data_IF_275687731118
#
_entry.id   IF_275687731118
#
_cell.length_a   1.000
_cell.length_b   1.000
_cell.length_c   1.000
_cell.angle_alpha   90.00
_cell.angle_beta   90.00
_cell.angle_gamma   90.00
#
_symmetry.space_group_name_H-M   'P 1'
#
loop_
_entity.id
_entity.type
_entity.pdbx_description
1 polymer ?
#
# COMPACT_ATOMS: atom_id res chain seq x y z
N UNK A 1 24.32 13.43 -15.64
CA UNK A 1 22.94 13.41 -15.26
C UNK A 1 22.88 12.32 -14.03
N UNK A 2 22.11 12.38 -12.80
CA UNK A 2 22.16 11.22 -11.58
C UNK A 2 20.62 10.62 -11.76
N UNK A 3 20.23 9.60 -11.97
CA UNK A 3 19.05 9.22 -11.75
C UNK A 3 18.70 8.36 -10.32
N UNK A 4 17.97 8.51 -9.21
CA UNK A 4 17.90 7.94 -8.16
C UNK A 4 16.08 7.31 -8.31
N UNK A 5 16.47 5.75 -8.73
CA UNK A 5 15.55 4.78 -9.08
C UNK A 5 14.78 3.62 -8.36
N UNK A 6 14.17 3.30 -8.62
CA UNK A 6 13.93 1.88 -8.37
C UNK A 6 14.03 0.87 -9.49
N UNK A 7 14.48 -0.45 -9.17
CA UNK A 7 14.85 -1.33 -9.75
C UNK A 7 13.64 -2.03 -11.09
N UNK A 8 13.43 -0.84 -11.75
CA UNK A 8 11.83 -1.33 -12.91
C UNK A 8 12.44 -1.46 -14.26
N UNK A 9 11.85 -2.42 -15.07
CA UNK A 9 12.55 -2.56 -16.39
C UNK A 9 11.88 -1.41 -16.78
N UNK A 10 10.76 -0.92 -17.16
CA UNK A 10 10.32 0.45 -17.95
C UNK A 10 10.77 1.76 -17.30
N UNK A 11 11.59 1.74 -16.51
CA UNK A 11 12.13 2.76 -15.89
C UNK A 11 13.69 2.86 -16.84
N UNK A 12 14.24 1.75 -17.06
CA UNK A 12 15.32 1.54 -17.36
C UNK A 12 15.54 1.99 -19.05
N UNK A 13 14.22 1.67 -19.88
CA UNK A 13 13.84 1.80 -21.16
C UNK A 13 13.67 3.69 -21.33
N UNK A 14 13.14 4.32 -20.75
CA UNK A 14 12.90 5.83 -20.27
C UNK A 14 14.27 6.04 -20.36
N UNK A 15 15.47 5.56 -19.24
CA UNK A 15 16.61 6.12 -19.11
C UNK A 15 17.76 6.03 -20.53
N UNK A 16 17.05 4.92 -21.21
CA UNK A 16 17.89 4.97 -22.54
C UNK A 16 18.00 5.62 -23.51
N UNK A 17 15.99 5.70 -23.89
CA UNK A 17 15.28 6.89 -24.61
C UNK A 17 16.13 8.21 -23.96
N UNK A 18 16.47 8.71 -22.94
CA UNK A 18 17.09 10.05 -22.81
C UNK A 18 18.64 10.26 -23.10
N UNK A 19 19.33 9.09 -22.85
CA UNK A 19 21.06 9.00 -23.12
C UNK A 19 20.70 8.98 -24.58
N UNK A 20 19.96 8.36 -25.83
CA UNK A 20 20.26 7.79 -27.26
C UNK A 20 19.48 9.29 -27.37
N UNK A 21 18.19 10.27 -26.83
CA UNK A 21 18.29 11.31 -27.59
C UNK A 21 18.77 12.09 -27.26
N UNK A 22 20.02 12.34 -26.61
CA UNK A 22 21.27 13.32 -26.23
C UNK A 22 22.24 12.96 -27.22
N UNK A 23 22.95 11.26 -27.52
CA UNK A 23 23.22 11.34 -28.60
C UNK A 23 22.73 11.16 -29.59
N UNK A 24 21.87 11.39 -30.50
CA UNK A 24 21.01 11.67 -31.40
C UNK A 24 21.34 13.06 -31.55
N UNK A 25 21.32 13.97 -30.40
CA UNK A 25 21.68 15.72 -30.43
C UNK A 25 23.02 15.88 -30.53
N UNK A 26 23.76 14.88 -30.30
CA UNK A 26 25.99 15.32 -30.38
C UNK A 26 25.65 15.87 -29.51
N UNK A 27 24.98 15.51 -28.01
CA UNK A 27 25.47 16.09 -26.58
C UNK A 27 26.10 14.83 -25.80
N UNK A 28 27.59 15.56 -25.31
CA UNK A 28 27.94 14.52 -24.35
C UNK A 28 27.65 15.03 -23.00
N UNK A 29 27.21 13.73 -22.16
CA UNK A 29 26.84 14.17 -20.58
C UNK A 29 27.36 12.46 -20.16
N UNK A 30 28.25 12.65 -18.67
CA UNK A 30 28.14 11.11 -18.03
C UNK A 30 26.34 11.02 -17.52
N UNK A 31 26.50 9.98 -17.30
CA UNK A 31 25.11 9.00 -16.96
C UNK A 31 25.47 8.34 -15.43
N UNK A 32 24.58 8.53 -14.25
CA UNK A 32 24.51 7.80 -13.17
C UNK A 32 23.75 7.41 -13.07
N UNK A 33 23.31 5.93 -12.85
CA UNK A 33 21.94 5.29 -11.74
C UNK A 33 22.41 4.81 -10.62
N UNK A 34 21.16 5.27 -9.59
CA UNK A 34 21.88 4.89 -8.05
C UNK A 34 20.17 4.18 -8.35
N UNK A 35 20.59 2.64 -8.08
CA UNK A 35 18.96 1.84 -7.72
C UNK A 35 19.19 1.43 -6.45
N UNK A 36 17.72 1.76 -6.10
CA UNK A 36 17.07 1.94 -4.67
C UNK A 36 16.18 0.51 -4.54
N UNK A 37 15.88 0.10 -3.20
CA UNK A 37 16.90 -0.33 -2.37
C UNK A 37 18.11 -1.04 -2.91
N UNK A 38 18.10 -1.66 -3.87
CA UNK A 38 19.14 -2.56 -4.52
C UNK A 38 18.60 -2.47 -6.27
N UNK A 39 19.49 -3.41 -6.49
CA UNK A 39 19.67 -3.51 -8.09
C UNK A 39 19.19 -4.91 -8.31
N UNK A 40 18.76 -4.81 -9.77
CA UNK A 40 18.62 -5.77 -10.34
C UNK A 40 19.34 -6.13 -11.74
N UNK A 41 19.79 -7.79 -11.75
CA UNK A 41 20.25 -7.72 -13.20
C UNK A 41 19.45 -7.59 -14.33
N UNK A 42 18.50 -7.78 -14.45
CA UNK A 42 16.92 -7.75 -15.18
C UNK A 42 17.61 -6.43 -16.34
N UNK A 43 18.09 -5.51 -14.77
CA UNK A 43 17.90 -3.64 -15.69
C UNK A 43 18.91 -3.54 -16.27
N UNK A 44 20.11 -3.66 -16.01
CA UNK A 44 21.16 -4.35 -16.54
C UNK A 44 20.81 -4.77 -18.17
N UNK A 45 20.83 -5.96 -18.07
CA UNK A 45 20.45 -6.58 -19.48
C UNK A 45 19.53 -5.32 -19.90
N UNK A 46 17.89 -5.21 -19.76
CA UNK A 46 17.73 -3.73 -20.57
C UNK A 46 18.70 -2.88 -21.18
N UNK A 47 19.44 -2.43 -20.23
CA UNK A 47 20.65 -1.04 -21.11
C UNK A 47 21.27 -1.49 -21.83
N UNK A 48 22.09 -2.44 -21.83
CA UNK A 48 22.73 -3.30 -22.68
C UNK A 48 22.23 -3.72 -23.80
N UNK A 49 20.96 -4.14 -24.02
CA UNK A 49 19.77 -4.32 -25.00
C UNK A 49 19.52 -3.40 -25.78
N UNK A 50 19.34 -1.60 -25.51
CA UNK A 50 19.25 -0.72 -25.73
C UNK A 50 20.28 0.27 -26.30
N UNK A 51 21.46 -0.79 -25.69
CA UNK A 51 22.93 -0.39 -26.45
C UNK A 51 23.52 0.66 -25.43
N UNK A 52 23.13 1.13 -24.65
CA UNK A 52 23.55 2.34 -22.96
C UNK A 52 24.22 2.20 -22.18
N UNK A 53 24.48 0.91 -22.28
CA UNK A 53 25.07 0.40 -21.22
C UNK A 53 26.75 0.69 -20.63
N UNK A 54 26.74 0.50 -22.03
CA UNK A 54 28.82 1.90 -21.77
C UNK A 54 28.62 2.94 -21.04
N UNK A 55 27.32 3.65 -21.60
CA UNK A 55 27.18 5.04 -21.18
C UNK A 55 26.70 5.65 -19.64
N UNK A 56 26.03 4.94 -19.61
CA UNK A 56 26.00 4.82 -17.83
C UNK A 56 26.89 4.16 -17.07
N UNK A 57 27.07 4.65 -15.64
CA UNK A 57 27.39 3.77 -14.42
C UNK A 57 26.53 3.62 -13.58
N UNK A 58 26.46 2.31 -13.29
CA UNK A 58 25.47 1.82 -11.80
C UNK A 58 25.77 1.85 -10.72
N UNK A 59 25.40 2.65 -9.76
CA UNK A 59 25.67 2.22 -8.27
C UNK A 59 23.95 1.97 -7.20
N UNK A 60 24.14 0.91 -6.15
CA UNK A 60 23.16 1.03 -5.49
C UNK A 60 23.16 1.53 -4.03
N UNK A 61 22.02 2.16 -3.44
CA UNK A 61 21.90 2.68 -2.16
C UNK A 61 20.76 2.34 -1.40
N UNK A 62 21.41 1.09 -0.38
CA UNK A 62 20.96 0.24 0.72
C UNK A 62 20.05 0.84 1.56
N UNK A 63 18.97 1.97 0.84
CA UNK A 63 17.97 2.67 1.36
C UNK A 63 16.40 1.95 1.84
N UNK A 64 15.91 0.95 2.69
CA UNK A 64 15.15 0.05 3.01
C UNK A 64 14.06 0.47 4.14
N UNK A 65 14.41 1.29 5.37
CA UNK A 65 13.36 1.91 5.81
C UNK A 65 12.88 3.33 5.77
N UNK A 66 11.97 4.08 5.91
CA UNK A 66 11.31 5.41 5.73
C UNK A 66 10.79 5.25 7.60
N UNK A 67 11.57 6.52 8.32
CA UNK A 67 10.38 6.56 9.45
C UNK A 67 9.48 7.58 9.05
N UNK A 68 8.11 6.82 9.07
CA UNK A 68 7.63 7.85 8.48
C UNK A 68 6.60 8.60 9.91
N UNK A 69 6.50 7.64 11.18
CA UNK A 69 5.90 8.41 12.21
C UNK A 69 6.77 7.80 13.42
N UNK A 70 6.62 8.10 14.94
CA UNK A 70 7.35 7.37 15.91
C UNK A 70 7.35 6.40 16.02
N UNK A 71 6.17 5.71 15.64
CA UNK A 71 5.85 4.13 15.84
C UNK A 71 5.86 3.30 14.61
N UNK A 72 6.22 4.18 13.72
CA UNK A 72 5.86 3.86 12.19
C UNK A 72 7.50 3.80 10.98
N UNK A 73 7.61 2.72 11.22
CA UNK A 73 8.63 2.38 9.84
C UNK A 73 8.23 1.78 8.53
N UNK A 74 8.34 2.70 6.95
CA UNK A 74 7.76 1.28 5.86
C UNK A 74 9.44 1.44 5.30
N UNK A 75 9.02 0.29 4.33
CA UNK A 75 9.97 0.19 3.30
C UNK A 75 9.57 0.86 1.63
N UNK A 76 8.11 1.34 2.02
CA UNK A 76 7.54 2.25 0.79
C UNK A 76 7.70 1.24 -0.42
N UNK A 77 7.40 0.17 -0.68
CA UNK A 77 7.61 -0.95 -1.86
C UNK A 77 5.83 -1.34 -2.45
N UNK A 78 5.55 0.00 -2.67
CA UNK A 78 3.80 -0.60 -3.44
C UNK A 78 3.94 -2.13 -4.41
N UNK A 79 4.97 -2.12 -5.00
CA UNK A 79 4.88 -3.09 -6.28
C UNK A 79 5.14 -4.63 -5.24
N UNK A 80 5.45 -4.52 -3.51
CA UNK A 80 6.05 -6.10 -3.32
C UNK A 80 4.77 -6.54 -3.56
N UNK A 81 3.60 -6.24 -2.64
CA UNK A 81 2.49 -7.55 -2.57
C UNK A 81 1.95 -7.94 -3.86
N UNK A 82 2.02 -7.53 -5.69
CA UNK A 82 1.91 -7.86 -6.58
C UNK A 82 2.69 -8.93 -7.03
N UNK A 83 3.85 -8.18 -7.11
CA UNK A 83 5.39 -9.08 -7.19
C UNK A 83 5.09 -10.07 -6.31
N UNK A 84 5.31 -10.61 -5.02
CA UNK A 84 5.35 -11.45 -4.01
C UNK A 84 4.24 -12.37 -3.96
N UNK A 85 2.97 -11.83 -3.61
CA UNK A 85 1.95 -12.56 -3.67
C UNK A 85 1.05 -12.93 -4.85
N UNK A 86 0.95 -12.54 -5.71
CA UNK A 86 -0.18 -12.68 -7.29
C UNK A 86 1.58 -13.50 -8.03
N UNK A 87 2.32 -12.67 -8.53
CA UNK A 87 3.03 -13.05 -9.41
C UNK A 87 4.30 -14.19 -8.96
N UNK A 88 4.20 -14.66 -7.71
CA UNK A 88 5.38 -15.36 -7.42
C UNK A 88 6.83 -15.04 -6.94
N UNK A 89 6.83 -13.90 -7.04
CA UNK A 89 8.05 -13.00 -7.55
C UNK A 89 8.94 -12.67 -6.13
N UNK A 90 9.62 -13.32 -5.73
CA UNK A 90 10.44 -13.74 -4.25
C UNK A 90 11.47 -12.49 -4.54
N UNK A 91 11.88 -12.02 -5.62
CA UNK A 91 13.10 -10.59 -5.53
C UNK A 91 13.18 -10.10 -4.20
N UNK A 92 12.43 -9.29 -3.27
CA UNK A 92 11.93 -8.25 -2.58
C UNK A 92 12.47 -9.23 -1.01
N UNK A 93 12.27 -10.49 -0.82
CA UNK A 93 12.63 -11.06 0.14
C UNK A 93 14.21 -10.73 0.46
N UNK A 94 15.53 -10.44 -0.51
CA UNK A 94 16.60 -9.91 0.44
C UNK A 94 16.57 -8.63 0.76
N UNK A 95 15.67 -7.47 0.24
CA UNK A 95 15.41 -6.15 0.49
C UNK A 95 14.70 -5.96 1.97
N UNK A 96 14.16 -7.27 2.63
CA UNK A 96 13.19 -7.71 3.75
C UNK A 96 14.05 -7.93 5.17
N UNK A 97 14.89 -8.97 4.69
CA UNK A 97 16.05 -9.39 5.33
C UNK A 97 17.37 -8.72 5.55
N UNK A 98 17.56 -7.77 4.68
CA UNK A 98 18.34 -6.59 4.75
C UNK A 98 17.87 -5.67 5.74
N UNK A 99 16.59 -5.17 5.51
CA UNK A 99 15.92 -4.22 6.48
C UNK A 99 16.03 -4.81 8.19
N UNK A 100 16.27 -6.30 8.02
CA UNK A 100 15.78 -6.65 9.56
C UNK A 100 17.11 -6.34 10.25
N UNK A 101 18.31 -7.00 9.39
CA UNK A 101 19.64 -7.21 9.60
C UNK A 101 20.09 -5.36 10.06
N UNK A 102 19.37 -4.32 8.76
CA UNK A 102 19.79 -2.92 9.45
C UNK A 102 19.10 -2.57 10.62
N UNK A 103 17.64 -3.22 11.06
CA UNK A 103 17.27 -3.25 12.32
C UNK A 103 18.59 -3.42 13.81
N UNK A 104 18.68 -5.16 13.37
CA UNK A 104 19.54 -6.04 14.48
C UNK A 104 20.69 -4.51 14.26
N UNK A 105 21.68 -4.60 13.11
CA UNK A 105 23.15 -3.60 13.44
C UNK A 105 22.64 -2.62 14.34
N UNK A 106 21.95 -1.87 14.19
CA UNK A 106 21.27 -0.56 14.93
C UNK A 106 20.96 -1.08 16.40
N UNK A 107 19.98 -1.85 16.97
CA UNK A 107 19.36 -2.26 18.28
C UNK A 107 19.81 -3.58 18.45
N UNK A 108 21.06 -4.00 18.24
CA UNK A 108 21.37 -5.13 18.11
C UNK A 108 20.41 -6.36 18.19
N UNK A 109 20.74 -7.54 18.26
CA UNK A 109 20.11 -8.98 18.22
C UNK A 109 18.55 -9.32 18.46
N UNK A 110 17.56 -9.11 17.99
CA UNK A 110 16.03 -9.80 18.21
C UNK A 110 16.31 -10.53 19.65
N UNK A 111 15.68 -10.47 20.56
CA UNK A 111 15.20 -11.49 22.41
C UNK A 111 14.46 -12.33 21.65
N UNK A 112 13.81 -12.21 20.37
CA UNK A 112 13.07 -13.76 20.10
C UNK A 112 12.16 -12.98 18.49
N UNK A 113 12.08 -14.42 17.38
CA UNK A 113 11.41 -14.01 16.55
C UNK A 113 10.14 -14.95 16.54
N UNK A 114 8.77 -14.58 15.90
CA UNK A 114 7.67 -15.07 15.61
C UNK A 114 7.60 -15.39 14.29
N UNK A 115 7.07 -16.06 13.26
CA UNK A 115 6.87 -15.82 11.99
C UNK A 115 5.43 -16.51 11.93
N UNK A 116 4.53 -16.28 11.05
CA UNK A 116 3.06 -16.74 10.54
C UNK A 116 3.06 -16.25 8.58
N UNK A 117 3.54 -17.72 7.91
CA UNK A 117 3.73 -17.36 6.46
C UNK A 117 4.80 -17.59 5.77
N UNK A 118 4.79 -17.91 4.33
CA UNK A 118 5.88 -18.11 3.63
C UNK A 118 7.40 -17.22 3.66
N UNK A 119 6.48 -15.94 3.17
CA UNK A 119 7.25 -14.63 3.65
C UNK A 119 8.47 -14.30 4.19
N UNK A 120 7.66 -14.27 5.51
CA UNK A 120 7.65 -14.53 6.70
C UNK A 120 8.80 -15.81 7.23
N UNK A 121 8.72 -16.52 6.86
CA UNK A 121 9.66 -17.60 6.73
C UNK A 121 10.95 -17.82 6.14
N UNK A 122 10.78 -17.50 4.95
CA UNK A 122 12.46 -16.75 4.00
C UNK A 122 13.06 -15.49 4.28
N UNK A 123 12.18 -15.00 4.69
CA UNK A 123 12.62 -13.59 5.21
C UNK A 123 13.37 -13.87 6.22
N UNK A 124 13.09 -14.26 6.84
CA UNK A 124 13.95 -14.85 8.54
C UNK A 124 15.17 -15.85 8.05
N UNK A 125 15.22 -16.73 7.49
CA UNK A 125 16.10 -17.51 6.64
C UNK A 125 17.05 -16.66 6.15
N UNK A 126 16.83 -15.82 5.29
CA UNK A 126 17.53 -14.83 4.91
C UNK A 126 18.82 -13.99 5.62
N UNK A 127 17.47 -13.82 6.63
CA UNK A 127 18.23 -12.79 7.77
C UNK A 127 19.03 -13.17 8.26
N UNK A 128 18.86 -14.72 9.00
CA UNK A 128 19.37 -15.41 9.57
C UNK A 128 21.20 -15.83 8.95
N UNK A 129 20.95 -16.13 7.47
CA UNK A 129 22.31 -16.30 6.53
C UNK A 129 23.18 -15.12 6.82
N UNK A 130 22.27 -14.15 6.59
CA UNK A 130 23.15 -12.88 6.44
C UNK A 130 23.82 -12.51 8.16
N UNK A 131 23.19 -12.52 8.75
CA UNK A 131 23.62 -13.11 10.16
C UNK A 131 24.86 -13.34 10.31
N UNK A 132 24.97 -14.99 9.77
CA UNK A 132 26.11 -15.86 10.07
C UNK A 132 27.07 -15.15 9.54
N UNK A 133 27.05 -14.44 8.24
CA UNK A 133 28.35 -13.91 7.10
C UNK A 133 28.73 -12.94 7.81
N UNK A 134 28.35 -12.29 8.43
CA UNK A 134 28.36 -10.91 9.26
C UNK A 134 29.28 -11.42 10.37
N UNK A 135 30.45 -11.44 10.53
CA UNK A 135 31.30 -11.36 11.17
C UNK A 135 31.80 -10.38 12.36
N UNK A 136 31.23 -10.41 13.30
CA UNK A 136 31.05 -10.03 14.71
C UNK A 136 30.73 -8.40 14.66
N UNK A 137 29.54 -7.84 14.50
CA UNK A 137 29.28 -6.59 14.71
C UNK A 137 27.68 -6.47 15.92
N UNK A 138 27.94 -7.81 16.38
CA UNK A 138 26.32 -7.66 17.30
C UNK A 138 27.15 -8.50 18.23
N UNK A 139 28.33 -8.99 19.22
CA UNK A 139 28.66 -9.90 19.88
C UNK A 139 28.69 -9.12 20.99
N UNK A 140 27.76 -9.25 22.38
CA UNK A 140 27.84 -9.06 23.37
C UNK A 140 26.79 -7.78 23.79
N UNK A 141 26.49 -7.87 22.10
CA UNK A 141 25.24 -6.49 22.20
C UNK A 141 23.84 -7.36 22.71
N UNK A 142 23.15 -6.47 24.05
CA UNK A 142 21.92 -6.79 24.43
C UNK A 142 20.82 -6.58 23.69
N UNK A 143 19.63 -7.27 23.57
CA UNK A 143 18.90 -6.71 22.61
C UNK A 143 17.93 -5.94 23.08
N UNK A 144 17.62 -4.50 22.38
CA UNK A 144 17.30 -3.39 22.49
C UNK A 144 15.63 -3.76 22.05
N UNK A 145 15.39 -4.36 21.13
CA UNK A 145 13.83 -4.78 20.37
C UNK A 145 13.90 -6.69 21.04
N UNK A 146 12.79 -6.60 21.87
CA UNK A 146 12.47 -8.15 22.88
C UNK A 146 11.94 -8.92 21.53
N UNK A 147 10.85 -8.80 20.71
CA UNK A 147 10.54 -9.21 20.10
C UNK A 147 10.19 -9.11 19.10
N UNK A 148 10.16 -9.82 17.63
CA UNK A 148 9.51 -9.76 16.66
C UNK A 148 9.02 -10.70 15.99
N UNK A 149 7.53 -9.97 15.49
CA UNK A 149 6.78 -10.63 14.55
C UNK A 149 6.63 -10.86 13.24
N UNK A 150 6.73 -11.71 12.55
CA UNK A 150 6.79 -11.34 10.92
C UNK A 150 5.31 -12.08 10.64
N UNK A 151 4.62 -11.50 10.08
CA UNK A 151 3.26 -11.88 9.21
C UNK A 151 3.38 -11.70 7.88
N UNK A 152 2.70 -12.77 6.92
CA UNK A 152 2.30 -11.88 6.02
C UNK A 152 0.79 -11.57 5.58
N UNK A 153 0.53 -10.69 4.74
CA UNK A 153 -0.72 -10.38 4.67
C UNK A 153 -1.77 -11.20 4.36
N UNK A 154 -1.05 -12.50 3.43
CA UNK A 154 -1.96 -13.41 3.15
C UNK A 154 -2.69 -14.37 4.21
N UNK A 155 -2.30 -14.44 5.33
CA UNK A 155 -2.96 -14.95 6.35
C UNK A 155 -4.39 -14.62 6.91
N UNK A 156 -4.46 -12.75 6.67
CA UNK A 156 -5.40 -12.29 6.82
C UNK A 156 -5.92 -11.36 5.53
N UNK A 157 -6.47 -11.74 4.78
CA UNK A 157 -7.42 -10.58 3.65
C UNK A 157 -8.19 -9.95 3.92
N UNK A 158 -8.83 -10.17 5.04
CA UNK A 158 -10.30 -9.86 5.26
C UNK A 158 -9.79 -8.11 6.00
N UNK A 159 -8.95 -7.99 6.61
CA UNK A 159 -8.52 -6.93 7.35
C UNK A 159 -8.49 -5.64 6.46
N UNK A 160 -7.90 -6.03 5.04
CA UNK A 160 -7.35 -5.37 4.27
C UNK A 160 -8.33 -4.64 3.38
N UNK A 161 -9.58 -5.65 3.70
CA UNK A 161 -10.97 -5.47 2.60
C UNK A 161 -11.82 -4.86 3.02
N UNK A 162 -11.79 -5.06 4.30
CA UNK A 162 -13.04 -4.64 5.43
C UNK A 162 -13.02 -2.48 5.10
N UNK A 163 -13.89 -2.21 5.35
CA UNK A 163 -14.31 -0.33 5.10
C UNK A 163 -13.44 0.02 6.55
N UNK A 164 -12.54 1.01 6.35
CA UNK A 164 -11.64 1.59 7.67
C UNK A 164 -13.05 2.43 8.06
N UNK A 165 -12.73 2.38 9.56
CA UNK A 165 -13.68 3.86 10.16
C UNK A 165 -13.30 4.26 11.49
N UNK A 166 -12.23 4.50 11.09
CA UNK A 166 -11.23 5.43 11.78
C UNK A 166 -10.75 6.76 10.91
N UNK A 167 -10.84 8.15 11.68
CA UNK A 167 -10.37 9.41 10.14
C UNK A 167 -9.38 8.86 9.28
N UNK A 168 -7.86 8.57 10.23
CA UNK A 168 -6.97 8.61 9.20
C UNK A 168 -7.26 7.49 7.87
N UNK A 169 -7.94 6.50 8.59
CA UNK A 169 -7.92 5.34 7.83
C UNK A 169 -9.29 5.73 6.95
N UNK A 170 -10.17 7.00 6.57
CA UNK A 170 -10.92 7.13 5.57
C UNK A 170 -10.28 8.34 4.98
N UNK A 171 -9.58 9.32 5.62
CA UNK A 171 -8.96 10.16 4.77
C UNK A 171 -7.71 9.40 4.03
N UNK A 172 -7.70 7.71 3.98
CA UNK A 172 -6.31 7.14 3.36
C UNK A 172 -7.76 6.76 1.75
N UNK A 173 -8.48 6.41 2.50
CA UNK A 173 -9.67 5.56 1.16
C UNK A 173 -10.34 6.59 0.21
N UNK A 174 -10.44 7.83 1.11
CA UNK A 174 -10.82 9.09 -0.02
C UNK A 174 -9.93 9.99 -0.77
N UNK A 175 -8.32 10.40 0.17
CA UNK A 175 -7.65 10.92 -0.46
C UNK A 175 -6.14 10.40 -1.03
N UNK A 176 -6.36 8.71 -0.39
CA UNK A 176 -4.80 8.47 -0.40
C UNK A 176 -3.64 9.29 -0.09
N UNK A 177 -3.30 8.49 1.51
CA UNK A 177 -1.97 8.94 1.86
C UNK A 177 -0.73 8.23 1.08
N UNK A 178 -0.17 9.08 0.64
CA UNK A 178 1.64 8.46 0.05
C UNK A 178 2.54 8.92 1.36
N UNK A 179 3.91 8.19 1.68
CA UNK A 179 4.91 8.48 2.27
C UNK A 179 4.41 8.94 3.64
N UNK A 180 3.28 9.22 4.10
CA UNK A 180 2.80 9.90 5.44
C UNK A 180 2.16 10.90 5.31
N UNK A 181 2.12 11.47 3.85
CA UNK A 181 1.12 12.61 3.16
C UNK A 181 0.23 12.67 2.36
N UNK A 182 -0.89 13.70 2.45
CA UNK A 182 -2.16 13.88 1.31
C UNK A 182 -1.92 15.03 0.77
N UNK A 183 -2.44 15.26 -0.43
CA UNK A 183 -2.60 16.07 -0.93
C UNK A 183 -4.28 16.52 -0.79
N UNK A 184 -4.48 17.37 -0.51
CA UNK A 184 -5.76 17.88 -0.70
C UNK A 184 -6.18 18.95 -1.27
N UNK A 185 -6.82 18.81 -2.48
CA UNK A 185 -7.24 19.62 -3.28
C UNK A 185 -8.80 20.58 -2.95
N UNK A 186 -9.42 20.81 -4.22
CA UNK A 186 -10.33 22.08 -3.87
C UNK A 186 -11.55 21.58 -3.50
N UNK A 187 -11.82 20.07 -3.47
CA UNK A 187 -12.75 19.63 -2.23
C UNK A 187 -12.56 19.90 -0.96
N UNK A 188 -11.69 20.10 -0.63
CA UNK A 188 -11.28 20.26 0.88
C UNK A 188 -11.27 21.73 1.18
N UNK A 189 -10.05 22.48 0.24
CA UNK A 189 -9.13 24.07 0.57
C UNK A 189 -10.58 24.91 0.20
N UNK A 190 -11.64 24.77 -0.85
CA UNK A 190 -12.80 25.29 -1.14
C UNK A 190 -11.51 26.62 -1.81
N UNK A 191 -10.24 26.40 -2.82
CA UNK A 191 -9.88 26.98 -3.15
C UNK A 191 -9.27 26.38 -4.24
N UNK A 192 -8.45 26.92 -5.70
CA UNK A 192 -8.00 26.25 -6.51
C UNK A 192 -6.93 25.50 -6.45
N UNK A 193 -5.97 25.62 -5.20
CA UNK A 193 -4.89 25.49 -4.56
C UNK A 193 -5.07 24.37 -4.07
N UNK A 194 -4.09 23.11 -4.47
CA UNK A 194 -4.11 22.01 -3.40
C UNK A 194 -2.85 22.34 -2.35
N UNK A 195 -3.50 22.12 -1.24
CA UNK A 195 -2.71 21.85 0.13
C UNK A 195 -2.11 20.36 0.44
N UNK A 196 -0.37 20.37 0.21
CA UNK A 196 0.26 18.92 0.87
C UNK A 196 0.29 19.15 2.76
N UNK A 197 -0.44 18.06 3.29
CA UNK A 197 -0.31 18.03 4.25
C UNK A 197 0.71 16.72 5.02
N UNK A 198 1.26 16.38 6.01
CA UNK A 198 2.23 16.05 6.60
C UNK A 198 1.25 15.68 7.30
N UNK A 199 0.92 14.05 7.74
CA UNK A 199 0.04 13.39 8.77
C UNK A 199 1.21 12.60 9.49
N UNK A 200 1.31 13.07 10.80
CA UNK A 200 2.10 12.34 11.98
C UNK A 200 1.90 12.84 13.43
N UNK A 201 2.55 12.32 14.24
CA UNK A 201 2.09 12.61 15.66
C UNK A 201 2.78 14.29 16.01
N UNK A 202 3.29 15.06 15.10
CA UNK A 202 3.84 16.18 15.71
C UNK A 202 2.74 17.03 15.39
N UNK A 203 1.34 17.00 14.80
CA UNK A 203 0.06 17.73 14.57
C UNK A 203 -0.37 17.15 15.89
N UNK A 204 -0.60 17.73 17.23
CA UNK A 204 -1.61 17.34 17.67
C UNK A 204 -2.74 17.19 17.79
N UNK A 205 -3.56 18.08 16.89
CA UNK A 205 -4.90 17.56 16.35
C UNK A 205 -4.85 16.35 15.62
N UNK A 206 -3.90 16.13 14.96
CA UNK A 206 -3.89 15.09 13.79
C UNK A 206 -3.56 13.62 15.00
N UNK A 207 -2.81 13.60 15.48
CA UNK A 207 -2.45 12.51 17.11
C UNK A 207 -3.63 12.43 17.44
N UNK A 208 -4.78 13.32 18.04
CA UNK A 208 -6.00 13.48 18.82
C UNK A 208 -6.97 12.60 17.86
N UNK A 209 -7.19 12.58 17.16
CA UNK A 209 -8.02 11.81 16.06
C UNK A 209 -7.63 10.89 14.91
N UNK A 210 -6.46 10.87 14.92
CA UNK A 210 -6.16 9.79 13.35
C UNK A 210 -7.00 8.50 13.97
N UNK A 211 -6.64 8.24 15.00
CA UNK A 211 -7.26 6.25 15.27
C UNK A 211 -8.64 6.60 15.90
N UNK A 212 -9.62 7.76 16.05
CA UNK A 212 -11.12 7.99 16.55
C UNK A 212 -11.52 7.86 15.34
N UNK A 213 -13.23 7.03 15.97
CA UNK A 213 -13.96 6.59 15.31
C UNK A 213 -14.45 7.42 14.53
N UNK A 214 -14.53 8.06 13.06
CA UNK A 214 -14.95 9.31 12.26
C UNK A 214 -16.57 9.80 13.00
N UNK A 215 -17.07 9.08 13.14
CA UNK A 215 -18.40 10.00 13.57
C UNK A 215 -18.37 10.70 14.93
N UNK A 216 -17.18 10.58 16.17
CA UNK A 216 -16.93 11.45 17.08
C UNK A 216 -15.93 12.79 16.20
N UNK A 217 -15.26 12.51 15.56
CA UNK A 217 -14.06 13.56 14.79
C UNK A 217 -14.70 14.97 14.31
N UNK A 218 -15.85 14.94 13.55
CA UNK A 218 -16.49 16.05 12.64
C UNK A 218 -16.57 17.03 14.23
N UNK A 219 -17.40 16.58 15.00
CA UNK A 219 -17.90 17.30 15.97
C UNK A 219 -16.89 17.54 17.16
N UNK A 220 -15.99 16.91 17.28
CA UNK A 220 -14.54 17.20 18.17
C UNK A 220 -13.80 18.57 17.37
N UNK A 221 -13.80 18.24 16.36
CA UNK A 221 -13.07 19.36 15.15
C UNK A 221 -13.69 20.89 15.37
N UNK A 222 -15.14 21.03 15.31
CA UNK A 222 -15.64 22.08 15.16
C UNK A 222 -15.77 22.49 16.25
N UNK A 223 -15.68 21.84 17.55
CA UNK A 223 -15.60 22.55 18.64
C UNK A 223 -14.13 23.13 19.15
N UNK A 224 -13.45 22.23 19.00
CA UNK A 224 -12.03 22.69 18.57
C UNK A 224 -11.65 23.99 18.12
N UNK A 225 -12.15 24.42 16.96
CA UNK A 225 -12.29 25.33 16.41
C UNK A 225 -12.51 26.66 16.67
N UNK A 226 -13.64 26.23 17.00
CA UNK A 226 -14.28 27.42 18.25
C UNK A 226 -13.71 27.92 19.41
N UNK A 227 -12.99 27.01 19.57
CA UNK A 227 -12.25 27.77 21.21
C UNK A 227 -10.78 27.57 20.45
N UNK A 228 -9.95 27.84 19.34
CA UNK A 228 -8.75 27.92 18.79
C UNK A 228 -8.66 29.21 18.20
N UNK A 229 -10.36 29.61 17.75
CA UNK A 229 -10.32 31.37 16.65
C UNK A 229 -9.49 32.40 18.17
N UNK A 230 -9.59 31.62 19.96
CA UNK A 230 -9.02 32.74 20.93
C UNK A 230 -7.69 32.46 20.79
N UNK A 231 -6.77 31.14 20.47
CA UNK A 231 -5.16 31.13 20.55
C UNK A 231 -4.69 30.75 18.74
N UNK A 232 -3.95 31.73 18.78
CA UNK A 232 -3.39 32.18 17.40
C UNK A 232 -2.13 30.61 16.89
N UNK A 233 -2.63 29.42 17.47
CA UNK A 233 -2.20 28.52 16.96
C UNK A 233 -2.55 26.99 16.53
N UNK A 234 -2.90 27.09 15.18
CA UNK A 234 -2.56 25.61 14.68
C UNK A 234 -3.04 25.73 13.27
N UNK A 235 -2.66 25.76 12.20
CA UNK A 235 -2.57 26.39 11.08
C UNK A 235 -3.62 24.99 10.26
N UNK A 236 -2.96 23.99 11.05
CA UNK A 236 -3.77 22.33 9.74
C UNK A 236 -4.91 22.27 10.23
N UNK A 237 -5.96 22.77 11.50
CA UNK A 237 -7.27 22.32 11.57
C UNK A 237 -8.37 22.18 10.69
N UNK A 238 -8.22 23.65 9.87
CA UNK A 238 -9.30 23.82 8.62
C UNK A 238 -9.30 22.96 7.40
N UNK A 239 -7.49 22.19 7.23
CA UNK A 239 -7.60 21.06 6.18
C UNK A 239 -8.34 19.75 6.89
N UNK A 240 -8.23 19.65 8.28
CA UNK A 240 -9.11 18.44 8.77
C UNK A 240 -10.04 18.51 8.77
N UNK A 241 -11.10 19.87 9.43
CA UNK A 241 -12.20 19.96 9.02
C UNK A 241 -12.78 19.60 7.46
N UNK A 242 -12.39 20.15 6.18
CA UNK A 242 -12.36 20.22 5.04
C UNK A 242 -12.16 19.18 4.55
N UNK A 243 -11.82 18.32 5.37
CA UNK A 243 -11.47 16.52 4.96
C UNK A 243 -12.63 16.17 5.09
N UNK A 244 -13.19 15.85 6.33
CA UNK A 244 -14.04 15.91 6.70
C UNK A 244 -15.55 16.46 6.29
N UNK A 245 -15.76 17.45 6.00
CA UNK A 245 -16.80 17.94 5.13
C UNK A 245 -17.02 16.98 3.71
N UNK A 246 -15.67 16.92 3.15
CA UNK A 246 -15.45 16.51 1.99
C UNK A 246 -16.13 14.85 2.24
N UNK A 247 -15.67 14.39 2.95
CA UNK A 247 -15.70 12.65 3.21
C UNK A 247 -17.10 12.56 3.50
N UNK A 248 -18.24 13.59 3.98
CA UNK A 248 -19.34 13.22 4.32
C UNK A 248 -20.12 13.95 3.21
N UNK A 249 -19.84 14.50 2.22
CA UNK A 249 -20.18 14.83 1.10
C UNK A 249 -20.45 13.71 0.37
N UNK A 250 -19.26 12.95 0.11
CA UNK A 250 -19.25 11.79 -0.87
C UNK A 250 -19.85 10.41 -0.60
N UNK A 251 -19.76 10.47 0.77
CA UNK A 251 -20.79 8.98 1.70
C UNK A 251 -21.34 9.59 2.34
N UNK A 252 -22.53 9.35 2.24
CA UNK A 252 -23.62 9.28 3.44
C UNK A 252 -23.61 8.79 4.55
N UNK A 253 -24.14 9.13 5.91
CA UNK A 253 -23.93 7.93 6.95
C UNK A 253 -24.96 7.05 6.82
N UNK A 254 -26.03 6.96 5.56
CA UNK A 254 -27.09 5.70 5.22
C UNK A 254 -25.61 4.80 4.26
N UNK A 255 -25.11 5.10 3.24
CA UNK A 255 -23.99 4.77 2.84
C UNK A 255 -23.15 3.75 3.20
N UNK A 256 -22.51 4.40 4.62
CA UNK A 256 -21.67 4.09 5.40
C UNK A 256 -22.28 2.68 6.12
N UNK A 257 -23.02 3.18 6.65
CA UNK A 257 -24.10 2.22 7.62
C UNK A 257 -24.77 0.75 6.64
N UNK A 258 -25.17 1.36 5.28
CA UNK A 258 -25.54 -0.04 4.43
C UNK A 258 -24.28 -1.01 3.91
N UNK A 259 -22.82 -0.21 3.67
CA UNK A 259 -21.91 -0.89 2.94
C UNK A 259 -21.06 -1.75 4.54
N UNK A 260 -21.23 -1.14 5.83
CA UNK A 260 -20.33 -1.86 6.91
C UNK A 260 -21.66 -2.79 7.44
N UNK A 261 -22.91 -2.38 7.10
CA UNK A 261 -24.09 -3.70 7.18
C UNK A 261 -23.57 -4.84 6.69
N UNK A 262 -23.19 -4.64 5.19
CA UNK A 262 -22.99 -5.58 4.52
C UNK A 262 -22.00 -6.51 4.36
N UNK A 263 -20.53 -5.75 4.91
CA UNK A 263 -19.10 -6.15 5.43
C UNK A 263 -19.63 -7.15 6.91
N UNK A 264 -20.00 -6.71 7.74
CA UNK A 264 -20.53 -7.68 8.58
C UNK A 264 -21.58 -8.46 8.58
N UNK A 265 -22.23 -8.73 8.06
CA UNK A 265 -22.80 -9.76 7.53
C UNK A 265 -22.46 -11.15 7.37
N UNK A 266 -21.41 -10.58 5.91
CA UNK A 266 -20.75 -11.86 5.26
C UNK A 266 -19.86 -12.07 6.13
N UNK A 267 -18.91 -11.59 7.48
CA UNK A 267 -18.01 -12.39 8.10
C UNK A 267 -18.36 -12.60 8.90
N UNK A 268 -20.05 -12.34 9.56
CA UNK A 268 -20.53 -13.36 10.52
C UNK A 268 -21.32 -14.61 10.14
N UNK A 269 -21.37 -14.76 8.04
CA UNK A 269 -21.91 -15.73 8.03
C UNK A 269 -23.51 -15.43 7.92
N UNK A 270 -23.86 -14.40 8.50
CA UNK A 270 -25.69 -14.15 8.04
C UNK A 270 -25.87 -13.40 7.38
N UNK A 271 -27.36 -13.27 6.61
CA UNK A 271 -28.02 -12.64 5.54
C UNK A 271 -27.34 -12.18 4.30
N UNK A 272 -26.37 -13.50 4.14
CA UNK A 272 -25.39 -13.96 3.29
C UNK A 272 -26.39 -13.24 1.37
N UNK A 273 -27.83 -13.09 1.45
CA UNK A 273 -28.43 -13.34 0.30
C UNK A 273 -28.96 -11.73 0.09
N UNK A 274 -28.85 -11.25 1.24
CA UNK A 274 -29.49 -9.63 1.65
C UNK A 274 -27.62 -8.55 1.11
N UNK A 275 -26.84 -9.22 1.66
CA UNK A 275 -25.54 -8.97 1.75
C UNK A 275 -24.97 -8.82 -0.02
N UNK A 276 -25.42 -10.39 -0.70
CA UNK A 276 -25.48 -10.61 -2.27
C UNK A 276 -26.03 -9.48 -3.21
N UNK A 277 -27.44 -9.46 -2.49
CA UNK A 277 -27.85 -8.53 -3.23
C UNK A 277 -27.61 -6.94 -3.29
N UNK A 278 -27.03 -6.56 -2.20
CA UNK A 278 -26.59 -5.17 -2.10
C UNK A 278 -25.06 -5.00 -2.75
N UNK A 279 -24.48 -5.53 -2.74
CA UNK A 279 -23.33 -6.09 -4.19
C UNK A 279 -24.06 -6.05 -5.42
N UNK A 280 -24.97 -7.23 -5.60
CA UNK A 280 -25.40 -6.58 -7.65
C UNK A 280 -26.03 -5.18 -7.42
N UNK A 281 -26.89 -4.49 -6.69
CA UNK A 281 -27.05 -3.17 -6.66
C UNK A 281 -26.40 -1.96 -6.73
N UNK A 282 -25.07 -2.18 -5.76
CA UNK A 282 -23.90 -1.95 -5.77
C UNK A 282 -22.66 -1.49 -6.76
N UNK A 283 -22.66 -2.92 -7.76
CA UNK A 283 -22.10 -2.45 -8.80
C UNK A 283 -22.71 -2.21 -10.28
N UNK A 284 -24.86 -2.43 -10.08
CA UNK A 284 -25.29 -1.51 -10.70
C UNK A 284 -25.30 -0.54 -11.00
N UNK A 285 -25.34 0.40 -9.91
CA UNK A 285 -25.56 1.86 -9.56
C UNK A 285 -24.00 2.21 -9.69
N UNK A 286 -23.48 1.78 -10.33
CA UNK A 286 -21.95 1.86 -10.33
C UNK A 286 -21.29 2.94 -9.19
N UNK A 287 -21.22 2.61 -7.62
CA UNK A 287 -21.11 3.39 -6.97
C UNK A 287 -19.45 3.34 -6.97
N UNK A 288 -18.78 2.62 -6.32
CA UNK A 288 -17.94 2.61 -6.19
C UNK A 288 -17.13 1.23 -6.94
N UNK A 289 -15.89 1.22 -8.05
CA UNK A 289 -15.61 -0.03 -8.50
C UNK A 289 -14.67 -0.89 -7.81
N UNK A 290 -13.80 -0.14 -6.74
CA UNK A 290 -12.73 -0.31 -5.82
C UNK A 290 -13.80 -1.27 -4.73
N UNK A 291 -14.75 -0.49 -4.05
CA UNK A 291 -15.75 -1.12 -3.22
C UNK A 291 -16.44 -1.96 -3.72
N UNK A 292 -17.14 -2.45 -4.77
CA UNK A 292 -17.68 -3.44 -5.16
C UNK A 292 -16.52 -4.72 -5.19
N UNK A 293 -15.67 -4.36 -5.61
CA UNK A 293 -14.57 -5.65 -5.51
C UNK A 293 -14.01 -5.57 -4.11
N UNK A 294 -13.80 -4.89 -3.47
CA UNK A 294 -13.71 -5.54 -1.60
C UNK A 294 -14.79 -6.39 -1.01
N UNK A 295 -15.80 -5.47 -1.39
CA UNK A 295 -17.20 -6.73 -1.07
C UNK A 295 -17.52 -8.31 -2.06
N UNK A 296 -16.45 -8.27 -3.15
CA UNK A 296 -16.97 -9.69 -3.71
C UNK A 296 -15.93 -10.49 -3.30
N UNK A 297 -14.91 -9.60 -2.99
CA UNK A 297 -13.71 -10.77 -2.36
C UNK A 297 -13.99 -11.45 -0.78
N UNK A 298 -14.27 -10.33 -0.24
CA UNK A 298 -15.13 -10.20 1.30
C UNK A 298 -16.34 -11.68 0.89
N UNK A 299 -17.20 -11.61 -0.07
CA UNK A 299 -17.79 -12.37 -0.26
C UNK A 299 -17.52 -14.46 -0.33
N UNK A 300 -16.82 -14.05 -1.22
CA UNK A 300 -15.66 -15.18 -2.01
C UNK A 300 -14.51 -15.76 -0.24
N UNK A 301 -14.49 -15.19 0.14
CA UNK A 301 -13.35 -15.69 1.20
C UNK A 301 -13.93 -16.10 2.00
N UNK A 302 -15.37 -15.47 2.64
CA UNK A 302 -16.75 -16.43 3.68
C UNK A 302 -17.35 -17.19 2.88
N UNK A 303 -17.70 -17.47 1.69
CA UNK A 303 -18.56 -18.16 1.37
C UNK A 303 -17.86 -19.45 0.32
N UNK A 304 -16.48 -19.52 0.45
CA UNK A 304 -15.63 -20.71 0.00
C UNK A 304 -15.48 -20.50 -1.60
N UNK A 305 -15.89 -19.41 -1.78
CA UNK A 305 -15.37 -19.36 -3.98
C UNK A 305 -16.96 -19.92 -4.80
N UNK A 306 -18.47 -19.69 -4.20
CA UNK A 306 -19.47 -20.22 -4.64
C UNK A 306 -19.53 -19.61 -5.87
N UNK A 307 -20.79 -20.68 -6.31
CA UNK A 307 -20.87 -19.89 -7.89
C UNK A 307 -21.88 -18.60 -8.10
N UNK A 308 -22.32 -18.20 -7.32
CA UNK A 308 -22.14 -16.83 -7.13
C UNK A 308 -21.64 -15.78 -7.52
N UNK A 309 -20.24 -15.94 -6.77
CA UNK A 309 -19.14 -15.01 -6.45
C UNK A 309 -18.80 -14.86 -7.71
N UNK A 310 -18.65 -16.27 -8.96
CA UNK A 310 -18.57 -16.28 -10.20
C UNK A 310 -19.10 -15.12 -10.97
N UNK A 311 -20.56 -15.17 -10.74
CA UNK A 311 -21.71 -14.43 -11.26
C UNK A 311 -21.21 -13.17 -11.28
N UNK A 312 -21.33 -12.59 -9.92
CA UNK A 312 -20.69 -11.17 -9.76
C UNK A 312 -19.54 -10.72 -10.50
N UNK A 313 -18.58 -11.80 -10.71
CA UNK A 313 -17.06 -11.52 -11.00
C UNK A 313 -17.46 -10.84 -13.03
N UNK A 314 -18.62 -11.60 -13.21
CA UNK A 314 -18.85 -11.64 -14.52
C UNK A 314 -19.64 -10.27 -15.01
N UNK A 315 -20.20 -10.11 -14.20
CA UNK A 315 -21.15 -8.96 -14.29
C UNK A 315 -20.35 -7.51 -14.14
N UNK A 316 -19.25 -7.53 -13.03
CA UNK A 316 -18.34 -6.91 -12.38
C UNK A 316 -17.38 -6.55 -13.98
N UNK A 317 -17.07 -7.27 -14.46
CA UNK A 317 -16.22 -7.65 -15.77
C UNK A 317 -16.92 -6.18 -16.80
N UNK A 318 -17.76 -6.94 -16.96
CA UNK A 318 -19.05 -6.21 -17.97
C UNK A 318 -19.47 -4.84 -17.31
N UNK A 319 -19.05 -4.51 -16.36
CA UNK A 319 -19.46 -2.86 -15.69
C UNK A 319 -18.26 -2.59 -15.67
N UNK A 320 -16.72 -2.63 -15.67
CA UNK A 320 -15.43 -2.36 -15.69
C UNK A 320 -15.23 -2.37 -17.39
N UNK A 321 -15.63 -2.47 -18.32
CA UNK A 321 -14.78 -2.80 -19.65
C UNK A 321 -14.19 -1.87 -20.01
N UNK A 322 -13.64 -1.84 -21.22
CA UNK A 322 -12.28 -0.84 -21.41
C UNK A 322 -13.05 0.50 -22.31
N UNK A 323 -14.44 1.76 -21.41
CA UNK A 323 -14.32 2.23 -22.35
C UNK A 323 -13.86 3.58 -21.36
N UNK A 324 -13.61 3.56 -20.30
CA UNK A 324 -13.61 4.34 -19.17
C UNK A 324 -12.25 3.91 -18.01
N UNK A 325 -11.12 4.67 -18.07
CA UNK A 325 -10.41 4.87 -17.07
C UNK A 325 -10.55 3.95 -15.80
N UNK A 326 -10.35 2.60 -16.20
CA UNK A 326 -10.37 1.36 -15.26
C UNK A 326 -8.83 1.77 -14.71
N UNK A 327 -8.11 1.94 -13.20
CA UNK A 327 -7.19 1.39 -12.90
C UNK A 327 -6.26 -0.09 -13.76
N UNK A 328 -5.23 -0.12 -14.11
CA UNK A 328 -4.41 -1.65 -14.43
C UNK A 328 -5.06 -2.67 -13.36
N UNK A 329 -5.01 -2.52 -12.52
CA UNK A 329 -5.05 -3.29 -11.45
C UNK A 329 -6.52 -4.13 -11.83
N UNK A 330 -7.30 -3.59 -11.99
CA UNK A 330 -9.01 -3.73 -12.04
C UNK A 330 -9.53 -4.32 -13.53
N UNK A 331 -8.20 -4.54 -14.03
CA UNK A 331 -8.34 -5.03 -15.71
C UNK A 331 -9.01 -6.73 -15.59
N UNK A 332 -9.89 -7.17 -16.46
CA UNK A 332 -10.84 -8.34 -16.33
C UNK A 332 -9.35 -9.57 -16.79
N UNK A 333 -8.00 -9.13 -16.94
CA UNK A 333 -6.95 -10.25 -16.85
C UNK A 333 -5.98 -9.72 -15.80
N UNK A 334 -6.74 -9.44 -14.94
CA UNK A 334 -5.41 -8.40 -13.54
C UNK A 334 -5.38 -10.16 -13.08
N UNK A 335 -4.15 -10.37 -12.16
CA UNK A 335 -3.85 -11.43 -11.07
C UNK A 335 -4.80 -11.26 -10.01
N UNK A 336 -6.02 -10.22 -9.68
CA UNK A 336 -6.93 -10.21 -8.82
C UNK A 336 -8.19 -10.40 -9.39
N UNK A 337 -8.69 -10.33 -10.95
CA UNK A 337 -9.75 -10.13 -11.36
C UNK A 337 -9.64 -12.08 -12.05
N UNK A 338 -8.69 -12.75 -11.89
CA UNK A 338 -9.00 -13.91 -12.50
C UNK A 338 -9.78 -15.08 -11.44
N UNK A 339 -9.69 -16.22 -12.26
CA UNK A 339 -10.86 -17.30 -11.22
C UNK A 339 -10.25 -17.86 -9.95
N UNK A 340 -8.93 -18.07 -10.07
CA UNK A 340 -8.26 -18.20 -8.93
C UNK A 340 -7.93 -17.44 -7.98
N UNK A 341 -8.12 -15.84 -8.14
CA UNK A 341 -7.51 -14.84 -7.43
C UNK A 341 -8.34 -14.86 -5.82
N UNK A 342 -9.92 -14.94 -6.08
CA UNK A 342 -10.72 -14.95 -4.92
C UNK A 342 -11.23 -16.27 -4.51
N UNK A 343 -10.63 -17.24 -4.69
CA UNK A 343 -10.62 -18.45 -4.10
C UNK A 343 -9.53 -18.46 -2.76
N UNK A 344 -9.89 -18.94 -2.07
CA UNK A 344 -8.83 -19.48 -0.59
C UNK A 344 -7.98 -20.35 -1.44
N UNK A 345 -7.94 -21.05 -2.13
CA UNK A 345 -7.37 -22.43 -2.87
C UNK A 345 -6.48 -21.90 -3.62
N UNK A 346 -6.02 -20.46 -4.28
CA UNK A 346 -5.31 -19.81 -4.98
C UNK A 346 -3.84 -19.85 -4.12
N UNK A 347 -3.66 -19.85 -3.23
CA UNK A 347 -2.47 -20.09 -1.91
C UNK A 347 -2.16 -21.39 -2.59
N UNK A 348 -0.76 -21.77 -2.90
CA UNK A 348 -0.37 -23.09 -3.33
C UNK A 348 -0.64 -23.94 -2.36
N UNK A 349 -1.31 -25.48 -2.27
CA UNK A 349 -1.72 -26.34 -2.45
C UNK A 349 -0.75 -26.85 -1.57
N UNK A 350 -0.41 -26.98 -0.14
CA UNK A 350 0.25 -26.92 0.98
C UNK A 350 0.58 -28.91 0.54
N UNK A 351 2.21 -28.93 0.10
CA UNK A 351 2.64 -29.67 -0.47
C UNK A 351 2.94 -30.64 1.42
N UNK A 352 2.61 -31.47 1.85
CA UNK A 352 3.26 -31.96 3.08
C UNK A 352 4.70 -32.57 3.08
#
# INVERSE_FOLDING_TARGET
FCFLVRPRIKTMRYIADIVNADKMSGRSRKYKIIFSPQKFYACEMVLEEEGVFGDVTCDEWSFYLLPLDEDIISMELPEFFRDYFLEGDHRWINSVARALQLLNSLYGPFGKAYGIGRCAKMSYELWRDLEEESEGDGQGRKPEIGNVFLMDRDTDYVTALCSQVVYEGLVDDTFRIKCGSVDFGPDVTSSDKSIKVLLNAQDKVFSQIRNEHFSSVFGFLSQKSRNLQAQYDVSIAPGHIGACESIMKKKTKQDFQEMIKAEHSLLEGVDVRESTSFIEEHIDRQVSPIESLRLMCLLSITENGDQKSRNLQAQYDVSIAPGRGTPALLSPHSPVTSPGALSPTAAPRHGH
#
